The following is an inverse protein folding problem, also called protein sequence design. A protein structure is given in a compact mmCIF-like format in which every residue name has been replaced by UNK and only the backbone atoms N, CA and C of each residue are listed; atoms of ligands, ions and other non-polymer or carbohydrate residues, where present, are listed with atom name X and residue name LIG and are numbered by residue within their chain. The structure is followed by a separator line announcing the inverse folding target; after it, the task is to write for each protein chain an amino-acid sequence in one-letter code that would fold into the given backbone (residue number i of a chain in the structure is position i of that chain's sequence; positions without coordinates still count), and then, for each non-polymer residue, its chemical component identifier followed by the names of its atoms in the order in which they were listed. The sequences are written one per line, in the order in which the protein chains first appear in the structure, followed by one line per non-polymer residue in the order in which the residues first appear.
data_IF_084378366258
#
_entry.id   IF_084378366258
#
_cell.length_a   1.000
_cell.length_b   1.000
_cell.length_c   1.000
_cell.angle_alpha   90.00
_cell.angle_beta   90.00
_cell.angle_gamma   90.00
#
_symmetry.space_group_name_H-M   'P 1'
#
loop_
_entity.id
_entity.type
_entity.pdbx_description
1 polymer ?
#
# COMPACT_ATOMS: atom_id res chain seq x y z
N UNK A 1 16.53 -6.90 -8.29
CA UNK A 1 16.01 -7.88 -7.80
C UNK A 1 15.27 -7.43 -6.58
N UNK A 2 13.89 -6.68 -7.00
CA UNK A 2 12.91 -6.19 -5.59
C UNK A 2 12.59 -7.40 -5.10
N UNK A 3 13.16 -8.40 -4.56
CA UNK A 3 12.17 -9.32 -3.41
C UNK A 3 11.38 -8.65 -2.45
N UNK A 4 10.51 -9.23 -2.04
CA UNK A 4 9.46 -8.75 -1.27
C UNK A 4 9.04 -6.88 -1.09
N UNK A 5 9.44 -6.40 -1.81
CA UNK A 5 9.71 -4.83 -2.12
C UNK A 5 7.77 -4.49 -1.94
N UNK A 6 7.09 -4.81 -3.19
CA UNK A 6 5.35 -4.76 -3.36
C UNK A 6 4.91 -5.41 -1.63
N UNK A 7 4.79 -6.39 -1.49
CA UNK A 7 4.59 -7.23 -0.23
C UNK A 7 4.76 -6.63 0.95
N UNK A 8 5.97 -5.83 1.34
CA UNK A 8 6.45 -5.34 2.55
C UNK A 8 5.53 -3.78 2.49
N UNK A 9 4.96 -3.08 0.95
CA UNK A 9 4.24 -2.28 1.10
C UNK A 9 3.22 -2.21 1.51
N UNK A 10 2.44 -3.51 0.66
CA UNK A 10 0.98 -4.39 0.78
C UNK A 10 0.79 -4.15 2.39
N UNK A 11 1.95 -5.19 2.97
CA UNK A 11 2.02 -5.51 4.81
C UNK A 11 1.35 -3.79 5.36
N UNK A 12 2.51 -2.97 4.89
CA UNK A 12 1.76 -1.45 5.77
C UNK A 12 0.69 -0.79 5.19
N UNK A 13 0.16 -0.92 4.09
CA UNK A 13 -0.80 -0.55 3.85
C UNK A 13 -2.09 -0.79 4.39
N UNK A 14 -1.96 -2.61 4.93
CA UNK A 14 -3.22 -2.88 5.38
C UNK A 14 -3.30 -2.84 7.30
N UNK A 15 -1.83 -2.77 7.66
CA UNK A 15 -1.55 -2.17 8.99
C UNK A 15 -2.39 -0.84 9.15
N UNK A 16 -2.24 -0.10 8.44
CA UNK A 16 -2.73 1.30 8.31
C UNK A 16 -3.91 1.49 8.34
N UNK A 17 -4.87 0.61 7.27
CA UNK A 17 -5.46 0.56 7.38
C UNK A 17 -6.50 -0.47 8.16
N UNK A 18 -5.90 -1.49 8.86
CA UNK A 18 -6.48 -1.72 10.75
C UNK A 18 -6.23 -0.79 11.69
N UNK A 19 -5.57 -0.05 12.22
CA UNK A 19 -5.50 0.69 13.18
C UNK A 19 -6.35 1.83 12.34
N UNK A 20 -6.47 3.05 11.50
CA UNK A 20 -6.56 4.15 11.32
C UNK A 20 -8.26 3.97 10.89
N UNK A 21 -8.28 2.86 10.47
CA UNK A 21 -10.46 2.99 10.19
C UNK A 21 -11.23 2.97 11.21
N UNK A 22 -10.52 3.00 12.63
CA UNK A 22 -11.24 3.70 13.95
C UNK A 22 -10.32 4.83 14.49
N UNK A 23 -9.29 5.14 14.09
CA UNK A 23 -8.76 6.63 14.44
C UNK A 23 -9.90 7.76 13.72
N UNK A 24 -9.43 9.10 13.99
CA UNK A 24 -9.58 10.06 13.89
C UNK A 24 -8.43 10.45 13.39
N UNK A 25 -8.25 10.56 11.96
CA UNK A 25 -6.89 11.70 11.28
C UNK A 25 -7.33 13.59 11.78
N UNK A 26 -6.36 13.75 12.36
CA UNK A 26 -5.46 15.04 12.64
C UNK A 26 -5.19 15.85 11.64
N UNK A 27 -5.18 17.24 11.48
CA UNK A 27 -4.32 17.49 10.72
C UNK A 27 -2.57 17.43 11.46
N UNK A 28 -3.00 17.87 12.58
CA UNK A 28 -0.98 18.00 13.11
C UNK A 28 -0.88 16.18 13.30
N UNK A 29 -1.99 14.94 12.77
CA UNK A 29 -1.15 13.39 12.39
C UNK A 29 -0.23 13.85 11.03
N UNK A 30 -1.40 14.07 10.33
CA UNK A 30 -0.44 14.71 8.62
C UNK A 30 0.70 15.66 8.71
N UNK A 31 0.83 16.28 9.07
CA UNK A 31 1.82 17.19 9.48
C UNK A 31 2.88 16.90 10.07
N UNK A 32 2.76 16.10 11.05
CA UNK A 32 3.94 14.81 11.47
C UNK A 32 4.63 13.88 10.31
N UNK A 33 3.07 13.62 9.96
CA UNK A 33 3.73 12.83 8.76
C UNK A 33 4.67 13.38 7.65
N UNK A 34 4.25 14.22 7.18
CA UNK A 34 4.98 15.31 6.28
C UNK A 34 6.38 15.43 6.61
N UNK A 35 6.39 15.86 7.74
CA UNK A 35 7.33 16.04 8.68
C UNK A 35 8.88 15.11 9.05
N UNK A 36 8.43 13.65 8.91
CA UNK A 36 8.99 12.72 9.07
C UNK A 36 9.81 12.42 7.68
N UNK A 37 8.51 12.45 6.24
CA UNK A 37 9.02 12.53 5.01
C UNK A 37 10.15 12.94 4.78
N UNK A 38 9.71 14.87 5.38
CA UNK A 38 11.16 15.73 4.71
C UNK A 38 12.19 15.51 5.54
N UNK A 39 12.00 15.05 6.66
CA UNK A 39 13.24 15.03 7.96
C UNK A 39 14.19 13.74 7.01
N UNK A 40 13.77 12.64 7.06
CA UNK A 40 14.46 11.53 6.10
C UNK A 40 14.65 11.90 4.67
N UNK A 41 13.96 12.60 3.82
CA UNK A 41 14.34 12.34 2.32
C UNK A 41 15.88 13.85 2.25
N UNK A 42 15.17 14.76 3.07
CA UNK A 42 16.36 15.92 3.28
C UNK A 42 18.14 15.22 3.57
N UNK A 43 17.73 14.71 5.13
CA UNK A 43 19.14 13.79 5.67
C UNK A 43 19.60 12.86 4.62
N UNK A 44 18.99 12.21 3.73
CA UNK A 44 19.94 11.21 2.77
C UNK A 44 20.26 12.25 1.66
N UNK A 45 19.50 12.97 0.92
CA UNK A 45 19.60 14.23 0.27
C UNK A 45 21.42 14.15 0.30
N UNK A 46 21.11 15.26 1.34
CA UNK A 46 22.39 15.77 1.99
C UNK A 46 23.49 14.81 1.87
N UNK A 47 23.68 13.67 2.80
CA UNK A 47 24.44 12.29 2.84
C UNK A 47 25.08 12.55 1.27
N UNK A 48 24.31 12.06 0.24
CA UNK A 48 24.65 11.62 -0.97
C UNK A 48 25.35 13.09 -1.71
N UNK A 49 24.95 14.26 -0.91
CA UNK A 49 26.07 15.43 -1.42
C UNK A 49 27.55 15.36 -0.73
N UNK A 50 27.04 15.34 0.05
CA UNK A 50 28.48 15.13 0.99
C UNK A 50 29.79 13.93 0.76
N UNK A 51 28.95 12.90 0.34
CA UNK A 51 29.59 11.81 0.15
C UNK A 51 30.18 11.90 -1.76
N UNK A 52 29.71 12.54 -2.13
CA UNK A 52 29.65 13.07 -3.69
C UNK A 52 29.31 11.64 -4.48
N UNK A 53 28.93 11.18 -3.84
CA UNK A 53 27.57 10.14 -4.91
C UNK A 53 26.55 11.11 -5.87
N UNK A 54 25.90 11.74 -5.74
CA UNK A 54 25.47 13.00 -6.45
C UNK A 54 25.87 14.04 -6.46
N UNK A 55 25.71 15.17 -7.97
CA UNK A 55 26.30 15.84 -8.16
C UNK A 55 24.60 17.13 -7.97
N UNK A 56 25.25 18.32 -7.15
CA UNK A 56 24.02 19.08 -6.61
C UNK A 56 22.95 19.73 -8.00
N UNK A 57 22.13 19.39 -8.09
CA UNK A 57 21.18 19.84 -9.21
C UNK A 57 19.81 20.59 -9.07
N UNK A 58 19.65 21.30 -9.14
CA UNK A 58 18.09 22.52 -8.89
C UNK A 58 17.04 21.56 -8.99
N UNK A 59 17.02 20.51 -9.80
CA UNK A 59 15.77 19.88 -10.82
C UNK A 59 15.56 18.47 -9.52
N UNK A 60 17.08 18.30 -8.92
CA UNK A 60 16.59 17.12 -8.09
C UNK A 60 16.41 17.86 -6.52
N UNK A 61 16.83 19.10 -5.72
CA UNK A 61 16.32 19.68 -4.68
C UNK A 61 14.85 19.51 -5.20
N UNK A 62 14.32 20.25 -5.68
CA UNK A 62 13.24 20.52 -6.27
C UNK A 62 11.87 19.67 -6.19
N UNK A 63 12.59 18.20 -6.76
CA UNK A 63 11.75 16.93 -6.36
C UNK A 63 12.34 16.67 -4.93
N UNK A 64 13.04 16.96 -4.33
CA UNK A 64 13.00 16.07 -2.75
C UNK A 64 11.64 17.40 -2.13
N UNK A 65 12.08 19.00 -2.33
CA UNK A 65 10.79 19.87 -1.76
C UNK A 65 9.54 19.45 -2.06
N UNK A 66 9.22 19.44 -3.07
CA UNK A 66 7.78 18.93 -4.12
C UNK A 66 7.62 17.71 -4.09
N UNK A 67 7.46 16.46 -3.24
CA UNK A 67 6.94 15.45 -3.67
C UNK A 67 6.08 14.81 -4.72
N UNK A 68 5.14 15.86 -4.30
CA UNK A 68 3.67 15.69 -5.21
C UNK A 68 3.81 15.99 -6.77
N UNK A 69 4.83 16.52 -7.17
CA UNK A 69 5.08 16.88 -8.50
C UNK A 69 5.52 15.26 -9.33
N UNK A 70 5.59 14.12 -8.69
CA UNK A 70 5.68 12.87 -9.59
C UNK A 70 4.91 12.01 -8.69
N UNK A 71 3.61 12.65 -9.31
CA UNK A 71 2.27 11.35 -8.48
C UNK A 71 2.40 10.24 -9.89
N UNK A 72 2.47 8.96 -8.83
CA UNK A 72 2.74 7.73 -9.58
C UNK A 72 3.64 7.36 -9.88
N UNK A 73 4.69 8.14 -9.64
CA UNK A 73 6.59 7.60 -9.63
C UNK A 73 6.57 7.26 -8.61
N UNK A 74 6.24 7.13 -7.11
CA UNK A 74 6.73 6.80 -6.17
C UNK A 74 5.91 5.83 -5.20
N UNK A 75 6.04 5.10 -4.35
CA UNK A 75 5.35 5.29 -3.18
C UNK A 75 4.87 5.77 -1.93
N UNK A 76 5.81 6.99 -1.65
CA UNK A 76 5.49 7.71 -0.69
C UNK A 76 4.80 8.63 -1.23
N UNK A 77 4.82 9.34 -2.10
CA UNK A 77 3.76 10.57 -2.61
C UNK A 77 2.45 9.96 -3.21
N UNK A 78 2.05 8.90 -3.45
CA UNK A 78 1.00 8.20 -3.24
C UNK A 78 0.36 7.72 -1.66
N UNK A 79 1.37 7.38 -0.90
CA UNK A 79 0.68 7.15 0.32
C UNK A 79 0.47 8.21 1.01
N UNK A 80 0.97 9.43 0.50
CA UNK A 80 0.79 10.90 1.00
C UNK A 80 -0.15 11.47 0.90
N UNK A 81 -0.97 11.11 -0.32
CA UNK A 81 -2.16 11.67 -1.04
C UNK A 81 -3.27 10.50 -0.51
N UNK A 82 -3.36 9.48 -0.23
CA UNK A 82 -3.94 8.35 -0.12
C UNK A 82 -4.27 8.75 1.44
N UNK A 83 -3.17 9.06 2.57
CA UNK A 83 -3.54 9.89 3.58
C UNK A 83 -4.66 10.41 3.63
N UNK A 84 -4.81 11.26 3.13
CA UNK A 84 -5.79 12.72 2.69
C UNK A 84 -6.85 12.02 2.21
N UNK A 85 -7.58 10.86 2.02
CA UNK A 85 -8.38 9.84 1.31
C UNK A 85 -8.78 9.33 2.62
N UNK A 86 -8.59 8.74 3.41
CA UNK A 86 -8.67 8.08 4.98
C UNK A 86 -10.43 8.68 5.07
N UNK A 87 -9.99 10.26 5.93
CA UNK A 87 -11.15 10.56 6.62
C UNK A 87 -12.59 10.07 5.62
N UNK A 88 -12.90 10.39 4.90
CA UNK A 88 -13.60 10.40 3.88
C UNK A 88 -14.10 8.72 3.11
N UNK A 89 -13.44 7.88 3.48
CA UNK A 89 -12.89 6.31 3.10
C UNK A 89 -13.45 5.58 4.87
N UNK A 90 -13.49 6.50 5.83
CA UNK A 90 -13.79 5.96 7.21
C UNK A 90 -14.96 6.49 7.19
N UNK A 91 -15.66 7.65 6.36
CA UNK A 91 -17.01 7.65 6.41
C UNK A 91 -17.90 7.30 5.70
N UNK A 92 -17.22 6.81 4.53
CA UNK A 92 -17.87 5.65 3.57
C UNK A 92 -18.42 4.13 4.55
N UNK A 93 -16.92 3.51 5.00
CA UNK A 93 -17.14 2.14 5.85
C UNK A 93 -17.96 2.57 7.03
N UNK A 94 -17.63 3.87 7.39
CA UNK A 94 -19.17 3.56 8.49
C UNK A 94 -20.62 3.55 7.98
N UNK A 95 -20.38 4.29 6.89
CA UNK A 95 -22.34 3.75 6.42
C UNK A 95 -22.66 2.90 6.00
N UNK A 96 -21.69 1.77 5.32
CA UNK A 96 -21.98 0.60 5.14
C UNK A 96 -22.50 -0.26 5.93
N UNK A 97 -23.09 -1.62 5.72
CA UNK A 97 -23.05 -2.44 6.78
C UNK A 97 -22.53 -3.66 6.39
N UNK A 98 -22.60 -4.68 7.11
CA UNK A 98 -21.55 -5.51 6.73
C UNK A 98 -21.46 -6.52 5.57
N UNK A 99 -22.89 -6.33 4.77
CA UNK A 99 -22.96 -7.37 3.52
C UNK A 99 -22.34 -6.23 2.09
N UNK A 100 -23.00 -4.62 2.27
CA UNK A 100 -22.37 -4.23 1.86
C UNK A 100 -21.00 -3.95 1.19
N UNK A 101 -20.19 -3.86 2.90
CA UNK A 101 -18.54 -4.03 2.72
C UNK A 101 -18.21 -5.26 2.02
N UNK A 102 -18.86 -6.64 2.43
CA UNK A 102 -18.58 -7.86 1.50
C UNK A 102 -18.20 -7.38 0.20
N UNK A 103 -20.00 -6.77 -0.34
CA UNK A 103 -20.27 -7.24 -1.75
C UNK A 103 -18.95 -5.78 -2.41
N UNK A 104 -18.76 -5.03 -1.48
CA UNK A 104 -17.55 -3.73 -2.20
C UNK A 104 -16.34 -4.62 -2.14
N UNK A 105 -15.85 -5.54 -1.34
CA UNK A 105 -14.68 -6.07 -1.27
C UNK A 105 -14.45 -7.27 -2.31
N UNK A 106 -15.64 -8.23 -2.58
CA UNK A 106 -15.83 -8.99 -3.70
C UNK A 106 -15.36 -8.27 -5.18
N UNK A 107 -16.17 -7.34 -5.42
CA UNK A 107 -16.17 -6.29 -6.56
C UNK A 107 -14.71 -5.93 -6.75
N UNK A 108 -14.18 -5.44 -5.68
CA UNK A 108 -12.98 -5.13 -5.79
C UNK A 108 -11.98 -5.85 -5.93
N UNK A 109 -12.17 -6.94 -5.58
CA UNK A 109 -10.87 -8.67 -5.57
C UNK A 109 -11.19 -8.91 -6.92
N UNK A 110 -12.42 -9.01 -7.56
CA UNK A 110 -13.30 -9.12 -9.06
C UNK A 110 -12.30 -8.74 -10.06
N UNK A 111 -12.33 -6.87 -10.36
CA UNK A 111 -11.76 -6.43 -10.99
C UNK A 111 -10.22 -5.95 -10.93
N UNK A 112 -9.51 -6.01 -9.98
CA UNK A 112 -8.31 -5.72 -9.61
C UNK A 112 -7.20 -7.28 -9.82
N UNK A 113 -8.02 -8.21 -9.30
CA UNK A 113 -7.17 -9.63 -9.37
C UNK A 113 -7.87 -10.40 -10.75
N UNK A 114 -8.98 -11.04 -10.71
CA UNK A 114 -9.73 -11.95 -11.14
C UNK A 114 -9.59 -11.64 -12.44
N UNK A 115 -9.87 -10.45 -12.45
CA UNK A 115 -10.28 -9.85 -14.56
C UNK A 115 -8.70 -9.99 -14.95
N UNK A 116 -7.83 -9.47 -14.45
CA UNK A 116 -6.09 -9.12 -14.93
C UNK A 116 -5.77 -10.82 -15.24
N UNK A 117 -5.95 -11.84 -13.95
CA UNK A 117 -5.47 -12.78 -14.09
C UNK A 117 -5.69 -13.82 -15.04
N UNK A 118 -7.06 -13.60 -15.62
CA UNK A 118 -8.16 -14.95 -16.07
C UNK A 118 -8.24 -14.07 -17.85
N UNK A 119 -8.78 -13.38 -17.88
CA UNK A 119 -9.50 -12.32 -18.91
C UNK A 119 -8.21 -11.81 -19.69
N UNK A 120 -6.70 -11.69 -19.28
CA UNK A 120 -6.10 -10.37 -19.54
C UNK A 120 -6.22 -9.38 -19.84
N UNK A 121 -7.40 -8.77 -19.10
CA UNK A 121 -7.78 -7.24 -19.13
C UNK A 121 -6.69 -6.12 -18.68
N UNK A 122 -6.23 -5.36 -19.06
CA UNK A 122 -5.03 -4.21 -19.04
C UNK A 122 -6.20 -3.54 -17.75
N UNK A 123 -5.87 -3.77 -16.54
CA UNK A 123 -6.33 -2.24 -15.43
C UNK A 123 -5.19 -1.72 -15.50
N UNK A 124 -5.15 -0.47 -15.28
CA UNK A 124 -3.96 0.38 -15.64
C UNK A 124 -4.08 0.62 -14.15
N UNK A 125 -2.87 0.20 -13.16
CA UNK A 125 -2.63 -0.06 -11.63
C UNK A 125 -2.28 1.64 -11.49
N UNK A 126 -3.19 2.02 -10.28
CA UNK A 126 -2.15 3.09 -10.02
C UNK A 126 -1.92 2.31 -8.34
N UNK A 127 -1.09 3.02 -7.71
CA UNK A 127 -0.93 2.96 -6.01
C UNK A 127 -1.95 3.55 -5.31
N UNK A 128 -2.64 4.33 -5.44
CA UNK A 128 -3.55 4.87 -4.63
C UNK A 128 -4.55 4.49 -4.43
N UNK A 129 -5.39 3.82 -5.83
CA UNK A 129 -6.49 2.90 -5.94
C UNK A 129 -6.38 1.66 -5.29
N UNK A 130 -4.92 1.62 -5.52
CA UNK A 130 -4.47 -0.41 -4.70
C UNK A 130 -4.43 -0.03 -3.01
N UNK A 131 -4.21 0.96 -2.79
CA UNK A 131 -3.89 1.78 -1.44
C UNK A 131 -5.78 1.40 -0.68
N UNK A 132 -6.24 2.13 -1.39
CA UNK A 132 -7.85 1.80 -0.65
C UNK A 132 -8.43 0.64 -1.26
N UNK A 133 -8.24 0.05 -1.77
CA UNK A 133 -8.27 -1.63 -1.79
C UNK A 133 -7.94 -2.29 -0.62
N UNK A 134 -6.90 -1.89 -0.28
CA UNK A 134 -6.15 -2.58 0.67
C UNK A 134 -6.61 -2.17 2.29
N UNK A 135 -7.21 -0.81 1.99
CA UNK A 135 -7.66 -0.18 3.18
C UNK A 135 -8.67 -0.98 3.39
N UNK A 136 -9.92 -0.88 2.23
CA UNK A 136 -11.01 -1.78 2.63
C UNK A 136 -11.13 -3.08 3.08
N UNK A 137 -10.13 -4.13 2.72
CA UNK A 137 -9.61 -5.28 2.98
C UNK A 137 -9.51 -4.87 5.03
N UNK A 138 -8.28 -4.63 5.25
CA UNK A 138 -7.96 -3.79 6.59
C UNK A 138 -9.02 -3.60 7.49
N UNK A 139 -9.61 -2.88 7.03
CA UNK A 139 -10.97 -2.35 7.88
C UNK A 139 -12.25 -3.12 7.88
N UNK A 140 -12.03 -3.99 6.70
CA UNK A 140 -13.31 -5.28 7.15
C UNK A 140 -12.91 -6.51 7.98
N UNK A 141 -11.89 -6.67 7.90
CA UNK A 141 -11.07 -7.36 8.62
C UNK A 141 -11.06 -6.88 10.44
N UNK A 142 -11.18 -5.50 10.56
CA UNK A 142 -11.16 -5.46 12.04
C UNK A 142 -12.58 -4.91 12.53
N UNK A 143 -13.43 -4.53 11.35
CA UNK A 143 -14.96 -4.21 12.17
C UNK A 143 -15.63 -5.62 12.24
N UNK A 144 -15.43 -6.32 11.39
CA UNK A 144 -15.96 -7.72 11.37
C UNK A 144 -15.41 -8.98 11.73
N UNK A 145 -14.64 -9.24 12.83
CA UNK A 145 -13.60 -10.07 13.71
C UNK A 145 -14.35 -11.79 13.07
N UNK A 146 -13.85 -12.18 12.74
CA UNK A 146 -13.94 -13.84 12.94
C UNK A 146 -12.95 -14.73 13.59
N UNK A 147 -13.29 -16.03 13.73
CA UNK A 147 -12.56 -17.09 14.17
C UNK A 147 -11.45 -17.09 13.42
N UNK A 148 -11.81 -17.54 11.96
CA UNK A 148 -10.65 -17.42 10.81
C UNK A 148 -9.59 -16.79 11.03
N UNK A 149 -10.16 -15.16 11.15
CA UNK A 149 -9.05 -14.39 11.08
C UNK A 149 -8.43 -14.36 12.20
N UNK A 150 -8.30 -14.62 13.56
CA UNK A 150 -7.51 -14.78 14.51
C UNK A 150 -7.00 -16.10 14.75
N UNK A 151 -7.25 -16.73 14.11
CA UNK A 151 -6.42 -17.92 13.97
C UNK A 151 -5.22 -18.06 13.11
N UNK A 152 -3.70 -17.49 14.16
CA UNK A 152 -2.52 -17.37 14.13
C UNK A 152 -1.78 -18.86 13.18
N UNK A 153 -1.97 -19.79 13.29
CA UNK A 153 -1.81 -20.84 12.96
C UNK A 153 -1.90 -21.15 11.25
N UNK A 154 -3.61 -20.82 11.22
CA UNK A 154 -3.76 -21.10 10.13
C UNK A 154 -3.43 -20.19 8.89
N UNK A 155 -3.30 -18.87 9.30
CA UNK A 155 -2.34 -17.76 8.81
C UNK A 155 -0.66 -17.76 8.66
N UNK A 156 -0.02 -18.51 9.27
CA UNK A 156 1.26 -18.57 9.54
C UNK A 156 1.41 -19.90 8.35
N UNK A 157 0.91 -20.39 7.98
CA UNK A 157 0.63 -21.80 7.49
C UNK A 157 0.64 -21.34 5.81
N UNK A 158 -0.67 -20.60 5.66
CA UNK A 158 -0.81 -19.86 4.41
C UNK A 158 -0.24 -19.19 3.83
N UNK A 159 0.83 -18.17 4.83
CA UNK A 159 1.69 -17.49 4.36
C UNK A 159 3.66 -18.02 4.10
N UNK A 160 3.37 -19.15 4.36
CA UNK A 160 4.46 -19.88 4.19
C UNK A 160 4.18 -20.68 2.83
N UNK A 161 2.90 -21.31 2.95
CA UNK A 161 2.56 -21.88 1.65
C UNK A 161 2.53 -20.99 0.45
N UNK A 162 2.20 -19.53 0.30
CA UNK A 162 2.28 -19.21 -0.37
C UNK A 162 3.14 -18.28 -0.94
N UNK A 163 4.48 -18.24 -0.04
CA UNK A 163 5.52 -18.26 -0.17
C UNK A 163 6.67 -19.03 -0.92
N UNK A 164 6.29 -19.78 -0.17
CA UNK A 164 6.56 -21.53 -1.42
C UNK A 164 6.22 -21.54 -2.94
N UNK A 165 4.57 -21.24 -2.97
CA UNK A 165 4.54 -21.46 -4.49
C UNK A 165 4.93 -20.03 -4.93
N UNK A 166 5.04 -18.94 -4.55
CA UNK A 166 5.88 -17.48 -5.34
C UNK A 166 7.00 -17.83 -5.39
N UNK A 167 7.63 -18.59 -4.86
CA UNK A 167 9.03 -19.23 -5.29
C UNK A 167 8.95 -20.56 -6.41
N UNK A 168 8.59 -21.18 -6.38
CA UNK A 168 8.04 -22.34 -6.86
C UNK A 168 7.60 -21.80 -8.52
N UNK A 169 6.94 -21.06 -8.84
CA UNK A 169 6.82 -20.44 -10.12
C UNK A 169 7.60 -19.65 -10.23
N UNK A 170 8.74 -19.04 -9.75
CA UNK A 170 9.85 -17.95 -10.40
C UNK A 170 10.58 -19.34 -11.36
N UNK A 171 11.13 -20.28 -10.38
CA UNK A 171 11.80 -21.26 -10.66
C UNK A 171 11.10 -22.07 -11.67
N UNK A 172 10.20 -22.36 -11.90
CA UNK A 172 9.45 -22.98 -12.86
C UNK A 172 9.48 -22.35 -14.20
N UNK A 173 9.19 -20.62 -14.02
CA UNK A 173 9.12 -20.04 -15.17
C UNK A 173 10.62 -20.25 -15.93
N UNK A 174 11.83 -19.79 -14.72
CA UNK A 174 13.47 -19.87 -15.32
C UNK A 174 13.76 -20.97 -15.99
N UNK A 175 12.85 -22.23 -15.84
CA UNK A 175 13.50 -23.33 -16.59
C UNK A 175 12.60 -23.23 -17.80
N UNK A 176 11.58 -22.72 -18.38
CA UNK A 176 10.70 -22.92 -19.63
C UNK A 176 11.09 -21.93 -20.24
N UNK A 177 12.10 -20.71 -20.00
CA UNK A 177 12.86 -19.79 -20.73
C UNK A 177 14.09 -20.20 -21.66
#
# INVERSE_FOLDING_TARGET
FGWGGKTGINCFVLITGYFMCTSDITVKKYCKLIGEYYFYTIVIWVIFLVTGYSSFSIKEFLNVIFPFFNIGGGFTSCYLLFYLFIPFINKLINSMNEIEHRKLLVLCIAIYTILPSFFKAKVQFNYITWFIILYFIASYIRKYPNKYFENKKLWCYLSIASLAISWLSVIVFAYLE
#
